data_IF_488748951797
#
_entry.id   IF_488748951797
#
_cell.length_a   1.000
_cell.length_b   1.000
_cell.length_c   1.000
_cell.angle_alpha   90.00
_cell.angle_beta   90.00
_cell.angle_gamma   90.00
#
_symmetry.space_group_name_H-M   'P 1'
#
loop_
_entity.id
_entity.type
_entity.pdbx_description
1 polymer ?
#
# COMPACT_ATOMS: atom_id res chain seq x y z
N UNK A 1 -15.23 5.05 -22.36
CA UNK A 1 -15.93 3.96 -21.83
C UNK A 1 -14.96 3.47 -20.36
N UNK A 2 -15.19 3.64 -19.31
CA UNK A 2 -14.07 2.97 -18.13
C UNK A 2 -14.77 1.49 -17.81
N UNK A 3 -14.01 0.77 -18.08
CA UNK A 3 -14.35 -0.89 -18.00
C UNK A 3 -13.98 -1.25 -16.72
N UNK A 4 -13.21 -0.66 -15.35
CA UNK A 4 -12.91 -0.65 -14.45
C UNK A 4 -11.61 -0.27 -13.98
N UNK A 5 -11.27 -0.33 -12.11
CA UNK A 5 -10.33 0.06 -11.65
C UNK A 5 -8.93 -0.70 -12.48
N UNK A 6 -7.92 -0.32 -12.84
CA UNK A 6 -6.53 -1.12 -13.43
C UNK A 6 -6.15 -1.71 -11.78
N UNK A 7 -4.95 -0.54 -11.52
CA UNK A 7 -3.84 -0.38 -10.32
C UNK A 7 -4.00 0.50 -9.47
N UNK A 8 -3.06 0.61 -8.40
CA UNK A 8 -2.61 1.76 -8.08
C UNK A 8 -1.16 1.64 -7.58
N UNK A 9 -0.55 2.85 -8.36
CA UNK A 9 1.36 2.89 -8.69
C UNK A 9 1.66 3.38 -7.07
N UNK A 10 2.68 2.69 -6.87
CA UNK A 10 3.18 3.42 -5.57
C UNK A 10 5.08 3.11 -5.70
N UNK A 11 5.33 4.38 -5.56
CA UNK A 11 7.17 4.72 -5.61
C UNK A 11 7.76 3.91 -4.69
N UNK A 12 8.77 3.10 -5.02
CA UNK A 12 9.09 2.59 -4.10
C UNK A 12 10.91 2.57 -4.06
N UNK A 13 12.31 2.79 -3.13
CA UNK A 13 13.63 2.67 -2.97
C UNK A 13 14.06 1.07 -3.44
N UNK A 14 13.61 0.26 -3.11
CA UNK A 14 13.87 -1.30 -2.99
C UNK A 14 12.63 -1.86 -3.11
N UNK A 15 12.50 -2.42 -4.91
CA UNK A 15 11.29 -3.21 -5.41
C UNK A 15 11.51 -4.66 -4.52
N UNK A 16 12.92 -5.55 -4.14
CA UNK A 16 12.39 -6.52 -4.09
C UNK A 16 12.13 -6.85 -2.70
N UNK A 17 12.61 -5.41 -1.83
CA UNK A 17 12.02 -5.27 -0.46
C UNK A 17 10.56 -4.98 0.12
N UNK A 18 10.52 -3.79 -1.32
CA UNK A 18 8.82 -3.73 -1.00
C UNK A 18 7.97 -4.96 -1.35
N UNK A 19 8.39 -5.35 -2.45
CA UNK A 19 7.31 -7.16 -3.04
C UNK A 19 7.61 -8.16 -1.63
N UNK A 20 8.49 -8.29 -0.69
CA UNK A 20 8.84 -8.83 0.19
C UNK A 20 7.50 -8.75 1.26
N UNK A 21 7.53 -7.16 1.50
CA UNK A 21 7.20 -6.80 2.38
C UNK A 21 5.65 -6.65 1.88
N UNK A 22 4.72 -6.57 1.10
CA UNK A 22 3.57 -6.44 0.57
C UNK A 22 3.33 -7.69 0.31
N UNK A 23 4.43 -8.90 0.24
CA UNK A 23 3.73 -10.27 0.26
C UNK A 23 3.48 -11.40 1.60
N UNK A 24 4.68 -10.57 2.32
CA UNK A 24 4.82 -11.41 4.19
C UNK A 24 3.60 -10.94 4.90
N UNK A 25 3.76 -9.48 4.58
CA UNK A 25 2.66 -8.75 5.78
C UNK A 25 1.34 -8.63 5.25
N UNK A 26 0.95 -8.46 3.77
CA UNK A 26 -0.93 -8.37 3.36
C UNK A 26 -0.95 -9.13 2.63
N UNK A 27 -0.28 -10.36 2.03
CA UNK A 27 -0.38 -11.32 1.37
C UNK A 27 -0.85 -10.90 -0.22
N UNK A 28 -0.09 -10.16 -0.95
CA UNK A 28 -0.35 -9.90 -2.35
C UNK A 28 0.60 -11.35 -3.14
N UNK A 29 0.34 -11.79 -3.78
CA UNK A 29 1.25 -12.46 -4.71
C UNK A 29 2.06 -11.42 -5.95
N UNK A 30 3.20 -11.73 -6.20
CA UNK A 30 3.98 -11.31 -7.60
C UNK A 30 2.90 -12.19 -9.05
N UNK A 31 2.64 -10.98 -9.62
CA UNK A 31 2.33 -11.22 -11.15
C UNK A 31 2.75 -11.47 -12.19
N UNK A 32 3.28 -9.96 -11.88
CA UNK A 32 5.30 -10.04 -13.07
C UNK A 32 5.96 -8.60 -12.57
N UNK A 33 7.16 -9.00 -13.52
CA UNK A 33 8.11 -8.14 -13.22
C UNK A 33 8.61 -7.21 -14.64
N UNK A 34 8.86 -6.52 -14.75
CA UNK A 34 9.56 -5.43 -15.96
C UNK A 34 10.36 -5.01 -15.18
N UNK A 35 11.60 -4.99 -16.21
CA UNK A 35 13.09 -3.84 -16.11
C UNK A 35 13.12 -3.62 -17.46
N UNK A 36 12.60 -2.29 -17.08
CA UNK A 36 12.87 -1.16 -18.35
C UNK A 36 14.07 -0.15 -18.27
N UNK A 37 15.17 -0.31 -19.87
CA UNK A 37 16.17 -0.01 -19.80
C UNK A 37 16.31 1.06 -20.40
N UNK A 38 14.95 2.11 -21.14
CA UNK A 38 15.12 3.07 -22.05
C UNK A 38 14.31 4.21 -22.01
N UNK A 39 14.48 4.96 -22.13
CA UNK A 39 14.01 6.54 -22.22
C UNK A 39 12.57 6.73 -22.67
N UNK A 40 12.67 5.75 -23.84
CA UNK A 40 10.99 5.52 -24.32
C UNK A 40 9.97 5.49 -23.55
N UNK A 41 9.91 4.18 -22.59
CA UNK A 41 8.85 4.41 -21.46
C UNK A 41 9.29 4.92 -20.49
N UNK A 42 10.05 5.59 -20.12
CA UNK A 42 10.44 6.53 -19.13
C UNK A 42 9.74 7.46 -19.63
N UNK A 43 9.72 7.92 -20.35
CA UNK A 43 9.23 9.29 -21.33
C UNK A 43 7.43 9.18 -21.09
N UNK A 44 6.44 8.28 -21.17
CA UNK A 44 5.42 7.69 -20.57
C UNK A 44 5.31 8.40 -19.63
N UNK A 45 6.25 8.12 -18.63
CA UNK A 45 5.81 8.36 -16.82
C UNK A 45 6.38 9.73 -16.43
N UNK A 46 6.62 10.74 -17.87
CA UNK A 46 7.19 12.11 -17.62
C UNK A 46 8.66 12.14 -16.95
N UNK A 47 9.04 11.18 -17.22
CA UNK A 47 10.80 10.83 -16.27
C UNK A 47 12.17 10.51 -17.56
N UNK A 48 12.90 10.54 -17.26
CA UNK A 48 13.70 9.77 -17.93
C UNK A 48 14.71 8.59 -16.78
N UNK A 49 15.19 7.83 -17.52
CA UNK A 49 16.11 6.73 -17.19
C UNK A 49 15.67 5.48 -16.94
N UNK A 50 16.44 4.42 -15.87
CA UNK A 50 15.99 3.15 -16.07
C UNK A 50 14.95 2.84 -14.92
N UNK A 51 14.02 2.15 -15.02
CA UNK A 51 13.18 2.31 -13.90
C UNK A 51 12.76 0.16 -13.84
N UNK A 52 12.56 0.05 -12.66
CA UNK A 52 11.42 -1.64 -12.53
C UNK A 52 10.63 -1.68 -12.29
N UNK A 53 9.27 -2.48 -12.26
CA UNK A 53 8.04 -2.69 -12.22
C UNK A 53 8.12 -3.66 -12.04
N UNK A 54 7.11 -4.32 -10.50
CA UNK A 54 6.18 -5.36 -10.00
C UNK A 54 5.26 -5.00 -10.10
N UNK A 55 3.91 -5.76 -10.47
CA UNK A 55 2.94 -5.85 -10.62
C UNK A 55 2.10 -7.09 -9.54
N UNK A 56 1.69 -6.91 -8.19
CA UNK A 56 1.12 -7.44 -7.28
C UNK A 56 -0.12 -7.69 -7.28
N UNK A 57 -0.78 -8.47 -6.87
CA UNK A 57 -2.10 -9.16 -6.42
C UNK A 57 -2.59 -9.39 -5.41
N UNK A 58 -4.02 -8.91 -4.81
CA UNK A 58 -4.14 -9.69 -3.80
C UNK A 58 -6.02 -9.62 -4.15
N UNK A 59 -6.71 -10.56 -4.12
CA UNK A 59 -8.21 -10.64 -4.89
C UNK A 59 -8.31 -10.00 -6.05
N UNK A 60 -9.20 -9.53 -5.95
CA UNK A 60 -9.54 -7.86 -7.27
C UNK A 60 -8.15 -6.99 -6.79
N UNK A 61 -7.79 -6.58 -5.54
CA UNK A 61 -6.68 -5.36 -5.37
C UNK A 61 -5.42 -5.48 -6.68
N UNK A 62 -5.10 -4.75 -6.76
CA UNK A 62 -4.03 -4.65 -7.73
C UNK A 62 -3.02 -3.55 -7.26
N UNK A 63 -1.67 -3.77 -7.12
CA UNK A 63 -0.81 -2.75 -6.48
C UNK A 63 1.03 -2.74 -7.53
N UNK A 64 1.16 -1.47 -8.63
CA UNK A 64 2.45 -1.16 -8.85
C UNK A 64 3.80 -1.09 -8.62
N UNK A 65 4.07 -1.70 -7.88
CA UNK A 65 5.60 -1.21 -7.16
C UNK A 65 6.49 -0.31 -8.43
N UNK A 66 7.08 0.75 -8.18
CA UNK A 66 7.60 1.11 -9.46
C UNK A 66 9.03 1.91 -8.38
N UNK A 67 10.05 1.17 -8.90
CA UNK A 67 11.65 1.78 -8.36
C UNK A 67 12.61 2.49 -9.55
N UNK A 68 12.57 3.62 -9.75
CA UNK A 68 13.77 3.84 -10.46
C UNK A 68 15.40 4.02 -10.42
N UNK A 69 15.96 3.54 -11.04
CA UNK A 69 17.23 2.67 -10.78
C UNK A 69 18.51 3.72 -10.81
N UNK A 70 18.31 4.50 -11.69
CA UNK A 70 19.39 5.59 -11.80
C UNK A 70 19.23 7.03 -11.90
N UNK A 71 17.94 7.36 -11.51
CA UNK A 71 17.49 8.48 -11.20
C UNK A 71 16.95 8.86 -9.37
N UNK A 72 17.57 10.16 -8.89
CA UNK A 72 17.58 10.11 -7.77
C UNK A 72 16.09 10.13 -7.63
N UNK A 73 15.69 9.63 -6.59
CA UNK A 73 13.83 9.33 -5.79
C UNK A 73 13.99 10.72 -4.47
N UNK A 74 13.04 11.12 -4.68
CA UNK A 74 13.01 12.14 -3.26
C UNK A 74 11.63 12.22 -2.79
N UNK A 75 11.04 12.73 -1.55
CA UNK A 75 10.09 11.89 -0.74
C UNK A 75 10.22 10.32 0.23
N UNK A 76 9.60 10.25 0.47
CA UNK A 76 9.22 9.01 1.33
C UNK A 76 8.85 9.94 2.32
N UNK A 77 8.96 8.73 3.66
CA UNK A 77 8.06 8.97 4.98
C UNK A 77 7.17 9.62 5.36
N UNK A 78 6.41 9.62 6.43
CA UNK A 78 5.29 9.53 6.47
C UNK A 78 4.66 10.99 6.38
N UNK A 79 3.80 11.11 4.86
CA UNK A 79 3.03 12.33 4.47
C UNK A 79 2.19 12.86 5.82
N UNK A 80 1.83 14.15 6.09
CA UNK A 80 0.79 14.99 7.04
C UNK A 80 -0.74 14.48 6.09
N UNK A 81 -1.52 14.25 6.98
CA UNK A 81 -2.77 13.73 6.65
C UNK A 81 -3.56 14.80 5.89
N UNK A 82 -2.99 15.82 6.16
CA UNK A 82 -3.77 16.97 5.50
C UNK A 82 -3.19 17.72 4.37
N UNK A 83 -1.72 16.98 3.83
CA UNK A 83 -1.82 16.90 2.27
C UNK A 83 -2.28 16.22 1.37
N UNK A 84 -2.85 16.95 0.55
CA UNK A 84 -3.55 16.86 -0.54
C UNK A 84 -3.07 15.42 -1.72
N UNK A 85 -3.96 14.60 -2.07
CA UNK A 85 -3.82 13.57 -3.25
C UNK A 85 -3.66 12.39 -1.98
N UNK A 86 -3.04 11.22 -2.58
CA UNK A 86 -3.16 9.79 -2.25
C UNK A 86 -3.16 9.82 -0.58
N UNK A 87 -3.85 9.60 0.67
CA UNK A 87 -3.41 9.60 1.66
C UNK A 87 -2.77 8.41 2.30
N UNK A 88 -3.37 7.41 1.72
CA UNK A 88 -3.55 5.84 2.53
C UNK A 88 -3.99 4.90 1.91
N UNK A 89 -3.69 3.76 2.04
CA UNK A 89 -4.41 1.88 1.58
C UNK A 89 -4.85 1.99 2.70
N UNK A 90 -5.57 0.91 2.81
CA UNK A 90 -6.41 0.58 3.90
C UNK A 90 -7.30 -0.61 3.29
N UNK A 91 -7.07 -1.89 4.86
CA UNK A 91 -7.12 -3.13 4.52
C UNK A 91 -8.42 -3.62 5.82
N UNK A 92 -8.90 -4.78 5.53
CA UNK A 92 -9.55 -5.24 6.71
C UNK A 92 -8.85 -6.06 7.15
N UNK A 93 -8.90 -6.23 8.22
CA UNK A 93 -8.41 -7.23 9.21
C UNK A 93 -9.27 -7.70 10.31
N UNK A 94 -8.86 -9.15 10.86
CA UNK A 94 -9.58 -9.74 11.92
C UNK A 94 -9.39 -9.18 13.57
N UNK A 95 -8.44 -8.87 13.47
CA UNK A 95 -7.77 -8.49 14.83
C UNK A 95 -6.76 -6.91 14.48
N UNK A 96 -6.50 -6.23 15.03
CA UNK A 96 -6.31 -4.94 14.96
C UNK A 96 -4.76 -5.05 14.48
N UNK A 97 -3.80 -5.78 15.99
CA UNK A 97 -2.63 -6.33 16.12
C UNK A 97 -1.67 -7.40 15.44
N UNK A 98 -3.00 -7.79 14.30
CA UNK A 98 -2.26 -9.76 13.67
C UNK A 98 -0.84 -9.23 13.02
N UNK A 99 -0.97 -8.14 12.32
CA UNK A 99 -0.10 -7.75 11.30
C UNK A 99 1.28 -6.66 11.89
N UNK A 100 1.53 -6.39 13.26
CA UNK A 100 2.29 -5.46 13.55
C UNK A 100 3.86 -6.24 13.52
N UNK A 101 3.82 -7.42 14.06
CA UNK A 101 4.84 -8.03 13.84
C UNK A 101 5.56 -8.40 12.48
N UNK A 102 5.01 -8.91 11.40
CA UNK A 102 5.43 -8.38 10.36
C UNK A 102 5.72 -7.17 9.94
N UNK A 103 4.78 -6.75 10.54
CA UNK A 103 5.49 -4.90 9.64
C UNK A 103 6.43 -4.58 9.83
N UNK A 104 6.99 -4.80 11.29
CA UNK A 104 8.17 -4.50 11.81
C UNK A 104 9.04 -5.36 11.51
N UNK A 105 9.01 -6.42 11.08
CA UNK A 105 9.97 -7.68 10.71
C UNK A 105 10.56 -6.99 9.21
N UNK A 106 9.61 -6.76 8.94
CA UNK A 106 9.98 -6.00 7.22
C UNK A 106 10.09 -4.62 7.04
N UNK A 107 10.65 -3.86 7.79
CA UNK A 107 11.10 -2.67 7.58
C UNK A 107 9.88 -1.21 7.47
N UNK A 108 8.69 -1.50 7.96
CA UNK A 108 7.75 -0.85 7.72
C UNK A 108 7.67 -0.04 9.52
N UNK A 109 6.85 0.29 10.00
CA UNK A 109 6.71 1.25 11.23
C UNK A 109 5.06 1.00 11.78
N UNK A 110 4.52 0.79 13.20
CA UNK A 110 3.44 1.06 13.70
C UNK A 110 3.14 2.46 14.04
N UNK A 111 2.09 2.96 13.98
CA UNK A 111 1.52 4.46 14.62
C UNK A 111 0.97 3.93 15.86
N UNK A 112 1.45 3.30 16.94
CA UNK A 112 0.63 2.95 18.22
C UNK A 112 -0.76 4.34 18.73
N UNK A 113 -0.24 5.39 18.27
CA UNK A 113 -1.27 6.92 18.76
C UNK A 113 -2.21 6.97 18.18
N UNK A 114 -2.02 6.45 17.19
CA UNK A 114 -3.61 5.89 16.30
C UNK A 114 -4.60 5.16 16.26
N UNK A 115 -4.08 4.19 17.30
CA UNK A 115 -5.37 3.15 17.64
C UNK A 115 -6.71 3.76 18.43
N UNK A 116 -7.27 3.62 17.93
CA UNK A 116 -8.44 4.09 18.10
C UNK A 116 -9.65 2.94 17.44
N UNK A 117 -10.77 3.04 18.69
CA UNK A 117 -12.35 2.21 17.96
C UNK A 117 -13.17 3.47 18.28
N UNK A 118 -14.16 2.94 16.64
CA UNK A 118 -15.41 3.98 16.44
C UNK A 118 -16.49 3.15 16.30
N UNK A 119 -17.54 3.46 16.94
CA UNK A 119 -18.60 3.23 16.56
C UNK A 119 -19.83 3.28 17.82
N UNK A 120 -21.09 3.05 17.62
CA UNK A 120 -21.97 3.19 19.16
C UNK A 120 -21.32 2.76 20.49
N UNK A 121 -21.76 3.13 21.85
CA UNK A 121 -21.85 2.74 22.29
C UNK A 121 -22.42 0.79 22.59
N UNK A 122 -21.68 -0.19 23.41
CA UNK A 122 -22.53 -1.38 23.45
C UNK A 122 -22.66 -1.99 21.88
N UNK A 123 -22.23 -1.95 20.76
CA UNK A 123 -22.14 -2.06 19.38
C UNK A 123 -20.23 -2.64 19.43
N UNK A 124 -20.19 -3.66 18.20
CA UNK A 124 -19.34 -3.89 17.11
C UNK A 124 -18.59 -2.81 17.06
N UNK A 125 -17.23 -2.46 18.11
CA UNK A 125 -16.58 -0.75 17.36
C UNK A 125 -15.91 -1.45 16.05
N UNK A 126 -15.74 -0.42 15.43
CA UNK A 126 -14.37 -0.41 13.74
C UNK A 126 -12.94 -0.06 14.82
N UNK A 127 -12.25 -1.10 14.54
CA UNK A 127 -10.90 -0.89 15.31
C UNK A 127 -10.37 0.20 13.94
N UNK A 128 -9.43 0.76 14.29
CA UNK A 128 -8.51 1.44 13.15
C UNK A 128 -6.68 1.63 14.11
N UNK A 129 -6.30 1.20 13.24
CA UNK A 129 -4.74 1.01 13.61
C UNK A 129 -3.63 1.96 12.18
N UNK A 130 -3.15 2.57 12.24
CA UNK A 130 -1.94 2.97 11.01
C UNK A 130 -0.27 2.27 10.89
N UNK A 131 -0.66 2.41 10.24
CA UNK A 131 1.15 1.34 9.67
C UNK A 131 1.71 2.39 8.57
N UNK A 132 2.91 2.09 8.54
CA UNK A 132 3.81 2.59 7.25
C UNK A 132 4.23 1.72 6.35
N UNK A 133 4.75 1.53 5.19
CA UNK A 133 5.46 0.68 4.20
C UNK A 133 7.13 1.06 4.89
N UNK A 134 8.33 0.49 4.58
CA UNK A 134 9.37 0.80 4.24
C UNK A 134 10.15 1.86 3.88
N UNK A 135 8.92 2.74 3.04
CA UNK A 135 9.28 3.60 1.87
C UNK A 135 8.66 5.14 2.83
N UNK A 136 7.37 4.54 3.68
CA UNK A 136 6.35 5.43 4.43
C UNK A 136 5.25 6.00 3.61
N UNK A 137 4.67 5.24 3.03
CA UNK A 137 3.43 4.29 2.75
C UNK A 137 2.44 4.40 3.36
N UNK A 138 1.59 5.36 3.50
CA UNK A 138 0.67 5.17 4.77
C UNK A 138 -0.23 4.14 4.51
N UNK A 139 -0.35 2.93 5.76
CA UNK A 139 -1.23 1.64 5.56
C UNK A 139 -2.44 1.37 6.35
N UNK A 140 -3.69 2.13 6.00
CA UNK A 140 -4.63 1.63 7.66
C UNK A 140 -4.93 0.14 7.47
N UNK A 141 -5.51 -0.64 9.01
CA UNK A 141 -5.82 -1.35 9.20
C UNK A 141 -7.41 -1.16 9.69
N UNK A 142 -8.15 -1.94 9.69
CA UNK A 142 -9.18 -1.89 10.08
C UNK A 142 -10.41 -3.13 10.60
N UNK A 143 -10.63 -3.27 11.82
CA UNK A 143 -11.48 -4.60 11.89
C UNK A 143 -13.13 -4.23 11.78
N UNK A 144 -13.88 -5.27 11.77
CA UNK A 144 -15.47 -4.92 11.64
C UNK A 144 -16.23 -3.76 10.68
N UNK A 145 -15.48 -3.88 9.71
CA UNK A 145 -15.83 -3.02 8.44
C UNK A 145 -16.63 -3.90 7.80
N UNK A 146 -17.83 -3.61 7.21
CA UNK A 146 -18.42 -4.66 6.73
C UNK A 146 -18.22 -4.77 5.20
N UNK A 147 -18.42 -5.87 4.99
CA UNK A 147 -18.38 -6.34 3.14
C UNK A 147 -18.87 -5.24 2.31
N UNK A 148 -18.71 -5.29 0.99
CA UNK A 148 -19.55 -4.73 -0.14
C UNK A 148 -20.48 -5.35 -0.35
N UNK A 149 -20.56 -6.65 -0.21
CA UNK A 149 -21.73 -7.58 -0.34
C UNK A 149 -23.37 -7.37 0.79
N UNK A 150 -22.73 -6.91 1.78
CA UNK A 150 -23.27 -6.57 2.94
C UNK A 150 -24.31 -5.24 2.62
N UNK A 151 -23.38 -4.22 1.80
CA UNK A 151 -24.00 -3.59 1.70
C UNK A 151 -24.91 -2.83 0.48
N UNK A 152 -25.11 -4.04 -0.26
CA UNK A 152 -26.03 -4.35 -1.27
C UNK A 152 -27.42 -4.44 -0.97
N UNK A 153 -27.69 -4.56 0.04
CA UNK A 153 -29.17 -4.95 0.54
C UNK A 153 -30.24 -3.98 0.44
#
# INVERSE_FOLDING_TARGET
>A
MIQGFSHIGIGVRDLDASIRFYSEVFGFSEFYRLDFNDNEVAATMEQEGAFRSAMLLRGDVRIELLQWVDVPTSGGGKKPMTELGFTHLSFRVDEIDDLTEAVLAHGGAVHRQTLSYVGPEGSAQTGLLYYTDPDGTRIEVMTNVPQLSELRQ
#
